data_IF_777629894987
#
_entry.id   IF_777629894987
#
_cell.length_a   1.000
_cell.length_b   1.000
_cell.length_c   1.000
_cell.angle_alpha   90.00
_cell.angle_beta   90.00
_cell.angle_gamma   90.00
#
_symmetry.space_group_name_H-M   'P 1'
#
loop_
_entity.id
_entity.type
_entity.pdbx_description
1 polymer ?
#
# COMPACT_ATOMS: atom_id res chain seq x y z
N UNK A 1 18.86 1.87 -3.83
CA UNK A 1 17.30 2.92 -5.00
C UNK A 1 17.74 3.95 -4.21
N UNK A 2 18.00 5.59 -5.46
CA UNK A 2 17.62 6.78 -4.89
C UNK A 2 16.45 7.12 -5.62
N UNK A 3 15.97 7.43 -3.82
CA UNK A 3 14.42 7.69 -4.27
C UNK A 3 13.85 9.70 -4.49
N UNK A 4 14.28 9.70 -5.97
CA UNK A 4 14.75 10.94 -6.29
C UNK A 4 13.66 11.61 -6.43
N UNK A 5 11.66 10.85 -6.57
CA UNK A 5 10.52 11.22 -6.87
C UNK A 5 10.33 12.10 -5.29
N UNK A 6 10.00 11.00 -4.69
CA UNK A 6 9.64 11.17 -2.76
C UNK A 6 10.59 12.21 -2.33
N UNK A 7 11.79 12.56 -2.83
CA UNK A 7 12.85 13.51 -2.42
C UNK A 7 12.30 15.01 -2.72
N UNK A 8 11.71 14.86 -3.25
CA UNK A 8 10.98 16.13 -3.70
C UNK A 8 9.70 16.41 -3.01
N UNK A 9 9.18 15.99 -2.32
CA UNK A 9 8.06 16.13 -1.72
C UNK A 9 8.65 17.25 -0.09
N UNK A 10 7.47 18.04 -0.14
CA UNK A 10 7.81 18.46 1.30
C UNK A 10 7.84 17.20 2.68
N UNK A 11 8.92 17.65 3.44
CA UNK A 11 9.07 16.56 4.86
C UNK A 11 7.84 16.84 5.33
N UNK A 12 7.63 18.00 6.04
CA UNK A 12 6.84 18.50 6.79
C UNK A 12 5.10 17.73 6.33
N UNK A 13 4.83 17.84 5.01
CA UNK A 13 3.53 17.29 4.62
C UNK A 13 3.72 15.97 4.74
N UNK A 14 4.62 14.95 4.28
CA UNK A 14 4.68 13.93 4.36
C UNK A 14 4.94 13.20 5.81
N UNK A 15 5.10 13.54 6.74
CA UNK A 15 5.16 13.50 8.11
C UNK A 15 3.54 13.92 8.31
N UNK A 16 3.28 14.58 8.70
CA UNK A 16 1.91 15.38 9.23
C UNK A 16 0.62 14.10 8.22
N UNK A 17 0.89 13.79 7.36
CA UNK A 17 -0.03 12.78 6.30
C UNK A 17 0.13 11.25 6.49
N UNK A 18 1.39 10.75 6.93
CA UNK A 18 1.51 9.46 7.23
C UNK A 18 1.06 8.34 8.33
N UNK A 19 0.45 7.53 7.72
CA UNK A 19 -0.29 6.70 9.06
C UNK A 19 0.13 4.81 8.98
N UNK A 20 1.65 5.16 8.97
CA UNK A 20 2.50 4.10 8.72
C UNK A 20 3.60 4.47 8.31
N UNK A 21 4.60 3.15 7.80
CA UNK A 21 6.05 3.30 7.27
C UNK A 21 5.79 4.65 5.73
N UNK A 22 7.01 5.04 5.29
CA UNK A 22 6.12 5.77 4.57
C UNK A 22 5.80 5.67 3.00
N UNK A 23 5.09 6.09 2.73
CA UNK A 23 3.76 5.11 1.91
C UNK A 23 4.35 5.90 0.74
N UNK A 24 4.89 6.70 0.38
CA UNK A 24 5.29 7.65 -1.01
C UNK A 24 6.40 6.82 -1.52
N UNK A 25 7.60 6.58 -0.32
CA UNK A 25 8.72 5.60 -0.56
C UNK A 25 8.54 4.24 -0.92
N UNK A 26 7.43 3.30 -0.63
CA UNK A 26 6.90 2.44 -0.87
C UNK A 26 6.68 2.45 -2.27
N UNK A 27 5.76 3.27 -2.40
CA UNK A 27 4.74 3.05 -4.07
C UNK A 27 6.04 3.99 -5.28
N UNK A 28 7.14 4.35 -4.75
CA UNK A 28 8.29 5.14 -5.47
C UNK A 28 8.79 3.58 -6.16
N UNK A 29 9.22 2.84 -5.09
CA UNK A 29 9.95 1.74 -5.17
C UNK A 29 9.27 0.64 -5.85
N UNK A 30 7.78 0.10 -5.79
CA UNK A 30 6.78 -0.21 -6.23
C UNK A 30 6.37 -0.56 -7.52
N UNK A 31 6.38 1.01 -7.86
CA UNK A 31 6.00 1.55 -9.31
C UNK A 31 7.48 1.41 -10.28
N UNK A 32 8.66 1.22 -9.86
CA UNK A 32 9.87 1.28 -11.00
C UNK A 32 9.25 1.25 -12.18
N UNK A 33 8.93 -0.30 -12.58
CA UNK A 33 9.31 -0.84 -13.36
C UNK A 33 7.54 -1.09 -14.15
N UNK A 34 6.77 -0.37 -12.79
CA UNK A 34 5.14 -0.73 -13.87
C UNK A 34 5.00 0.79 -14.55
N UNK A 35 4.56 0.33 -16.02
CA UNK A 35 4.25 1.38 -17.21
C UNK A 35 2.73 2.40 -16.77
N UNK A 36 2.81 2.83 -15.87
CA UNK A 36 1.49 3.56 -15.55
C UNK A 36 1.58 5.10 -16.94
N UNK A 37 0.38 5.25 -17.32
CA UNK A 37 0.78 6.23 -18.07
C UNK A 37 -0.33 7.36 -17.83
N UNK A 38 -0.14 8.92 -18.50
CA UNK A 38 -1.28 9.70 -18.14
C UNK A 38 -2.59 9.30 -18.77
N UNK A 39 -3.97 9.75 -18.16
CA UNK A 39 -4.76 9.68 -18.26
C UNK A 39 -5.66 7.98 -18.06
N UNK A 40 -4.60 7.19 -17.40
CA UNK A 40 -4.75 5.99 -17.13
C UNK A 40 -6.25 5.78 -15.44
N UNK A 41 -7.06 4.98 -15.60
CA UNK A 41 -7.96 5.02 -14.13
C UNK A 41 -7.20 4.24 -13.20
N UNK A 42 -6.82 4.86 -12.14
CA UNK A 42 -5.75 4.25 -11.05
C UNK A 42 -6.86 4.00 -10.15
N UNK A 43 -7.39 2.80 -9.41
CA UNK A 43 -7.87 2.33 -7.85
C UNK A 43 -6.61 2.99 -7.26
N UNK A 44 -6.68 3.26 -6.29
CA UNK A 44 -5.75 3.96 -5.18
C UNK A 44 -6.38 3.09 -3.45
N UNK A 45 -6.05 1.88 -3.44
CA UNK A 45 -6.86 1.25 -2.59
C UNK A 45 -6.40 1.30 -1.04
N UNK A 46 -7.18 1.53 -0.27
CA UNK A 46 -6.48 2.10 1.51
C UNK A 46 -5.64 3.14 0.78
N UNK A 47 -6.08 4.80 0.66
CA UNK A 47 -5.00 5.87 0.39
C UNK A 47 -5.10 6.28 1.69
N UNK A 48 -5.37 6.77 2.70
CA UNK A 48 -5.34 7.15 4.13
C UNK A 48 -5.58 8.15 3.76
N UNK A 49 -4.76 9.19 4.18
CA UNK A 49 -4.53 10.52 4.18
C UNK A 49 -4.59 10.72 2.78
N UNK A 50 -4.02 10.26 1.83
CA UNK A 50 -3.99 10.25 0.22
C UNK A 50 -2.40 11.34 -0.20
N UNK A 51 -1.35 10.65 0.49
CA UNK A 51 -0.23 10.49 -0.05
C UNK A 51 0.26 9.95 -1.51
N UNK A 52 -0.42 8.53 -1.40
CA UNK A 52 -0.07 7.81 -2.40
C UNK A 52 -0.85 8.36 -3.78
N UNK A 53 -2.20 9.11 -3.71
CA UNK A 53 -2.96 9.68 -4.32
C UNK A 53 -2.46 11.10 -5.36
N UNK A 54 -1.49 11.44 -4.15
CA UNK A 54 -0.84 12.87 -5.20
C UNK A 54 0.23 12.40 -5.49
N UNK A 55 1.05 11.57 -5.00
CA UNK A 55 2.20 10.40 -5.66
C UNK A 55 1.45 10.70 -7.25
N UNK A 56 0.66 9.19 -7.27
CA UNK A 56 0.02 8.89 -8.51
C UNK A 56 -0.18 10.47 -9.38
N UNK A 57 -0.76 10.97 -9.04
CA UNK A 57 -1.38 12.72 -9.80
C UNK A 57 -0.43 12.86 -10.66
N UNK A 58 0.59 13.36 -9.54
CA UNK A 58 1.73 14.10 -9.97
C UNK A 58 2.71 13.77 -10.38
N UNK A 59 3.18 12.08 -10.21
CA UNK A 59 4.76 11.86 -11.36
C UNK A 59 3.91 11.39 -12.04
N UNK A 60 2.34 10.36 -12.30
CA UNK A 60 2.26 9.76 -13.60
C UNK A 60 1.08 10.42 -14.47
N UNK A 61 0.13 11.60 -13.66
CA UNK A 61 -0.40 12.49 -14.53
C UNK A 61 -1.90 11.45 -14.83
N UNK A 62 -1.94 10.10 -13.94
CA UNK A 62 -3.21 9.33 -13.92
C UNK A 62 -4.23 10.00 -13.14
N UNK A 63 -5.53 9.75 -13.61
CA UNK A 63 -6.91 9.77 -12.81
C UNK A 63 -6.98 8.85 -11.84
N UNK A 64 -6.95 8.94 -10.77
CA UNK A 64 -6.89 8.33 -9.38
C UNK A 64 -8.24 8.71 -8.25
N UNK A 65 -8.92 7.04 -8.42
CA UNK A 65 -9.75 6.93 -7.60
C UNK A 65 -9.70 6.35 -5.97
N UNK A 66 -9.30 7.33 -5.23
CA UNK A 66 -8.68 7.31 -3.61
C UNK A 66 -9.66 6.85 -2.96
N UNK A 67 -10.11 5.85 -2.84
CA UNK A 67 -10.73 4.71 -2.08
C UNK A 67 -10.53 4.60 -0.50
N UNK A 68 -10.78 5.31 0.79
CA UNK A 68 -10.32 4.55 2.00
C UNK A 68 -11.85 4.63 2.91
N UNK A 69 -11.36 3.95 3.98
CA UNK A 69 -13.10 3.29 5.07
C UNK A 69 -12.90 4.26 6.22
N UNK A 70 -11.21 4.51 6.54
CA UNK A 70 -11.13 5.43 7.57
C UNK A 70 -11.49 6.80 7.61
N UNK A 71 -10.57 7.85 6.61
CA UNK A 71 -10.59 9.05 5.97
C UNK A 71 -11.76 9.38 5.19
N UNK A 72 -12.48 10.38 5.94
CA UNK A 72 -13.36 11.17 4.77
C UNK A 72 -13.05 11.45 3.39
N UNK A 73 -13.73 10.66 2.63
CA UNK A 73 -14.01 11.70 1.05
C UNK A 73 -13.51 13.42 1.53
N UNK A 74 -14.30 13.61 2.10
CA UNK A 74 -14.18 15.79 2.43
C UNK A 74 -13.17 16.26 2.97
N UNK A 75 -12.16 15.31 3.68
CA UNK A 75 -11.27 15.80 4.27
C UNK A 75 -9.67 15.44 3.39
N UNK A 76 -10.31 14.28 2.70
CA UNK A 76 -9.08 13.98 1.73
C UNK A 76 -9.41 15.16 -0.01
N UNK A 77 -10.58 15.41 0.38
CA UNK A 77 -10.67 16.23 -1.10
C UNK A 77 -9.90 17.69 -0.55
N UNK A 78 -10.27 17.87 0.50
CA UNK A 78 -9.73 19.59 1.04
C UNK A 78 -8.10 19.52 0.83
N UNK A 79 -7.63 17.78 1.22
CA UNK A 79 -6.08 17.95 0.97
C UNK A 79 -5.73 17.68 -0.49
N UNK A 80 -6.39 17.65 -1.34
CA UNK A 80 -6.42 17.23 -2.90
C UNK A 80 -6.34 18.10 -3.31
N UNK A 81 -6.91 19.65 -2.86
CA UNK A 81 -7.21 20.60 -3.43
C UNK A 81 -5.68 21.59 -2.69
N UNK A 82 -5.72 21.59 -1.60
CA UNK A 82 -4.27 22.07 -1.25
C UNK A 82 -3.23 21.92 -1.95
N UNK A 83 -3.06 20.05 -2.01
CA UNK A 83 -1.89 20.22 -3.19
C UNK A 83 -1.87 20.65 -4.61
N UNK A 84 -3.36 20.88 -5.21
CA UNK A 84 -3.60 20.87 -6.58
C UNK A 84 -3.72 20.27 -7.54
N UNK A 85 -4.27 18.96 -6.43
CA UNK A 85 -4.98 17.42 -7.68
C UNK A 85 -5.95 17.33 -7.73
N UNK A 86 -6.89 17.94 -7.56
CA UNK A 86 -8.10 17.62 -6.92
C UNK A 86 -9.03 17.74 -8.65
N UNK A 87 -8.42 17.45 -9.52
CA UNK A 87 -9.02 17.63 -10.66
C UNK A 87 -8.59 16.21 -11.41
N UNK A 88 -6.97 15.16 -11.34
CA UNK A 88 -7.03 14.25 -10.98
C UNK A 88 -7.66 13.37 -10.12
N UNK A 89 -7.80 13.75 -8.77
CA UNK A 89 -8.18 12.83 -8.09
C UNK A 89 -8.89 12.85 -7.03
N UNK A 90 -9.92 12.00 -7.21
CA UNK A 90 -11.73 11.54 -6.58
C UNK A 90 -11.54 10.85 -5.56
N UNK A 91 -11.65 11.77 -4.52
CA UNK A 91 -12.16 10.66 -2.87
C UNK A 91 -13.04 9.84 -2.89
N UNK A 92 -12.86 8.93 -2.10
CA UNK A 92 -14.28 7.97 -2.03
C UNK A 92 -14.19 7.54 -0.55
N UNK A 93 -14.90 7.17 0.13
CA UNK A 93 -15.26 7.07 1.23
C UNK A 93 -15.85 5.62 1.54
N UNK A 94 -15.37 4.57 1.35
CA UNK A 94 -16.23 2.88 1.00
C UNK A 94 -15.44 2.01 1.57
N UNK A 95 -16.13 0.70 1.57
CA UNK A 95 -15.71 -0.04 2.48
C UNK A 95 -15.02 -1.18 0.66
N UNK A 96 -13.74 -1.39 1.04
CA UNK A 96 -13.13 -2.42 0.01
C UNK A 96 -13.80 -3.71 0.24
N UNK A 97 -14.84 -4.05 0.50
CA UNK A 97 -15.65 -4.98 0.75
C UNK A 97 -16.40 -4.62 -0.81
N UNK A 98 -17.38 -3.59 -0.57
CA UNK A 98 -18.17 -3.16 -1.14
C UNK A 98 -17.93 -1.42 -2.05
N UNK A 99 -17.18 -1.86 -2.89
CA UNK A 99 -16.61 -0.30 -3.77
C UNK A 99 -17.34 -0.24 -4.91
N UNK A 100 -17.68 0.54 -5.00
CA UNK A 100 -18.98 1.28 -5.83
C UNK A 100 -18.49 1.36 -7.28
N UNK A 101 -17.87 0.47 -7.72
CA UNK A 101 -17.57 0.66 -9.00
C UNK A 101 -17.53 -0.50 -10.02
N UNK A 102 -17.60 -0.03 -11.48
CA UNK A 102 -18.37 -1.08 -12.67
C UNK A 102 -16.90 -2.15 -13.20
N UNK A 103 -17.52 -3.48 -13.27
CA UNK A 103 -16.78 -4.33 -13.66
C UNK A 103 -15.78 -3.69 -15.24
N UNK A 104 -14.58 -3.81 -15.00
CA UNK A 104 -13.21 -3.82 -16.37
C UNK A 104 -13.29 -2.41 -16.14
N UNK A 105 -13.56 -1.07 -14.65
CA UNK A 105 -13.64 0.05 -15.15
C UNK A 105 -12.14 0.87 -14.89
N UNK A 106 -11.03 0.31 -14.31
CA UNK A 106 -9.82 0.78 -14.03
C UNK A 106 -8.26 -0.28 -14.72
N UNK A 107 -7.52 0.79 -15.41
CA UNK A 107 -6.21 0.30 -15.74
C UNK A 107 -5.39 0.04 -14.53
N UNK A 108 -5.36 0.17 -13.72
CA UNK A 108 -5.00 -0.59 -12.49
C UNK A 108 -5.28 -0.45 -11.22
N UNK A 109 -4.74 -1.17 -9.96
CA UNK A 109 -5.73 -0.96 -8.80
C UNK A 109 -4.32 -1.04 -8.18
N UNK A 110 -3.83 -0.10 -7.30
CA UNK A 110 -2.43 0.46 -6.26
C UNK A 110 -3.16 -0.05 -5.02
N UNK A 111 -2.30 -0.21 -3.83
CA UNK A 111 -2.71 -0.74 -2.17
C UNK A 111 -1.21 -0.58 -2.05
N UNK A 112 -1.06 0.54 -1.29
CA UNK A 112 0.26 1.05 0.21
C UNK A 112 -0.26 0.60 1.51
N UNK A 113 0.78 -0.33 2.02
CA UNK A 113 0.59 -0.17 3.31
C UNK A 113 -1.55 -0.65 3.96
N UNK A 114 -1.98 -1.37 2.96
CA UNK A 114 -3.15 -1.38 3.50
C UNK A 114 -4.29 -2.61 2.73
N UNK A 115 -3.97 -3.46 1.85
CA UNK A 115 -4.14 -4.34 1.20
C UNK A 115 -4.06 -5.65 2.12
N UNK A 116 -3.43 -5.91 3.01
CA UNK A 116 -3.09 -6.68 4.04
C UNK A 116 -4.29 -7.16 5.36
N UNK A 117 -5.38 -5.76 5.57
CA UNK A 117 -6.10 -6.01 6.11
C UNK A 117 -7.41 -6.58 5.33
N UNK A 118 -7.37 -6.63 4.29
CA UNK A 118 -8.51 -7.48 3.40
C UNK A 118 -8.24 -8.82 2.82
N UNK A 119 -6.94 -8.83 2.31
CA UNK A 119 -6.46 -9.37 1.36
C UNK A 119 -5.99 -10.95 1.84
N UNK A 120 -5.67 -10.73 3.42
CA UNK A 120 -5.66 -12.27 4.02
C UNK A 120 -6.93 -12.96 3.72
N UNK A 121 -8.33 -12.85 3.25
CA UNK A 121 -9.12 -13.60 2.73
C UNK A 121 -8.82 -14.00 1.38
N UNK A 122 -8.87 -15.39 1.37
CA UNK A 122 -8.77 -16.17 0.09
C UNK A 122 -9.20 -15.81 -1.20
N UNK A 123 -10.60 -15.28 -0.93
CA UNK A 123 -11.29 -14.35 -1.90
C UNK A 123 -11.28 -13.34 -2.62
N UNK A 124 -10.34 -12.29 -1.52
CA UNK A 124 -10.87 -10.96 -2.15
C UNK A 124 -10.28 -10.28 -3.27
N UNK A 125 -9.37 -10.65 -3.51
CA UNK A 125 -8.48 -10.44 -5.20
C UNK A 125 -9.56 -10.80 -6.16
N UNK A 126 -10.09 -12.17 -5.69
CA UNK A 126 -10.75 -12.86 -6.99
C UNK A 126 -12.26 -12.06 -7.50
N UNK A 127 -13.18 -12.19 -6.23
CA UNK A 127 -14.38 -11.64 -6.06
C UNK A 127 -14.55 -9.89 -6.09
N UNK A 128 -13.58 -8.86 -5.27
CA UNK A 128 -13.98 -7.72 -5.20
C UNK A 128 -12.90 -6.63 -6.20
N UNK A 129 -11.46 -7.23 -6.06
CA UNK A 129 -10.50 -6.14 -6.36
C UNK A 129 -10.13 -6.59 -8.26
N UNK A 130 -10.78 -8.42 -8.62
CA UNK A 130 -10.13 -9.10 -10.07
C UNK A 130 -11.32 -8.04 -10.84
N UNK A 131 -12.34 -8.00 -10.55
CA UNK A 131 -13.40 -7.67 -11.40
C UNK A 131 -13.45 -5.91 -11.92
N UNK A 132 -13.02 -5.64 -10.65
CA UNK A 132 -12.80 -3.93 -11.13
C UNK A 132 -11.67 -3.68 -12.30
N UNK A 133 -10.86 -4.45 -12.49
CA UNK A 133 -9.90 -4.54 -13.27
C UNK A 133 -10.00 -4.98 -14.94
N UNK A 134 -9.51 -4.34 -15.81
CA UNK A 134 -9.73 -4.43 -17.40
C UNK A 134 -8.80 -5.77 -17.30
N UNK A 135 -9.29 -6.53 -18.40
CA UNK A 135 -8.08 -7.23 -18.94
C UNK A 135 -6.78 -6.52 -19.27
N UNK A 136 -5.69 -7.23 -18.79
CA UNK A 136 -4.67 -7.18 -18.78
C UNK A 136 -3.84 -5.81 -18.02
N UNK A 137 -5.06 -5.68 -17.50
CA UNK A 137 -4.84 -4.08 -16.55
C UNK A 137 -4.14 -4.59 -14.95
N UNK A 138 -3.02 -3.59 -14.32
CA UNK A 138 -1.93 -4.06 -13.38
C UNK A 138 -2.70 -3.90 -11.83
N UNK A 139 -2.05 -4.84 -10.78
CA UNK A 139 -2.07 -4.90 -9.76
C UNK A 139 -0.57 -4.55 -9.43
N UNK A 140 -0.99 -3.61 -8.37
CA UNK A 140 0.30 -3.16 -7.48
C UNK A 140 0.47 -2.89 -5.96
N UNK A 141 0.61 -3.77 -5.51
CA UNK A 141 0.21 -3.95 -3.37
C UNK A 141 1.49 -3.92 -3.03
N UNK A 142 1.89 -3.34 -2.29
CA UNK A 142 2.95 -3.63 -1.05
C UNK A 142 2.43 -2.87 0.38
N UNK A 143 2.81 -4.05 1.28
CA UNK A 143 2.44 -4.01 2.69
C UNK A 143 3.50 -4.60 3.25
N UNK A 144 3.72 -4.41 4.86
CA UNK A 144 4.56 -4.98 5.87
C UNK A 144 4.09 -6.11 5.51
N UNK A 145 5.20 -7.59 6.01
CA UNK A 145 5.18 -8.82 5.95
C UNK A 145 5.97 -9.16 6.53
N UNK A 146 6.49 -10.54 6.49
CA UNK A 146 7.65 -11.33 7.21
C UNK A 146 8.36 -12.04 6.06
N UNK A 147 9.73 -11.93 6.59
CA UNK A 147 10.42 -13.00 5.74
C UNK A 147 10.51 -14.85 5.71
N UNK A 148 9.75 -15.09 6.72
CA UNK A 148 9.56 -16.68 6.99
C UNK A 148 8.18 -16.35 7.88
N UNK A 149 7.39 -17.43 7.61
CA UNK A 149 6.31 -17.59 8.82
C UNK A 149 6.97 -18.44 10.14
N UNK A 150 6.24 -17.24 11.13
CA UNK A 150 6.31 -17.70 12.39
C UNK A 150 5.08 -18.14 13.10
N UNK A 151 4.47 -18.33 13.16
CA UNK A 151 2.71 -18.21 13.32
C UNK A 151 2.97 -19.38 14.64
N UNK A 152 3.61 -20.51 14.01
CA UNK A 152 3.56 -21.66 14.99
C UNK A 152 4.42 -21.56 16.50
N UNK A 153 5.46 -20.81 15.76
CA UNK A 153 6.28 -20.74 16.64
C UNK A 153 6.81 -19.27 17.33
N UNK A 154 5.98 -18.36 17.74
CA UNK A 154 6.30 -16.75 18.21
C UNK A 154 7.98 -16.31 18.52
N UNK A 155 8.60 -15.59 18.26
CA UNK A 155 9.69 -15.56 18.47
C UNK A 155 9.51 -14.80 20.33
N UNK A 156 10.26 -15.61 21.48
CA UNK A 156 9.53 -14.24 22.70
C UNK A 156 9.43 -13.04 22.25
N UNK A 157 10.74 -12.38 21.61
CA UNK A 157 11.09 -11.11 21.96
C UNK A 157 10.26 -10.19 21.48
N UNK A 158 8.81 -10.67 20.34
CA UNK A 158 8.02 -10.20 19.04
C UNK A 158 6.67 -10.31 19.93
N UNK A 159 6.52 -11.53 21.13
CA UNK A 159 5.46 -11.59 21.52
C UNK A 159 4.60 -10.31 22.44
N UNK A 160 5.05 -9.44 23.08
CA UNK A 160 4.50 -8.21 23.17
C UNK A 160 4.52 -6.82 22.30
N UNK A 161 4.70 -7.23 21.30
CA UNK A 161 4.32 -5.85 19.79
C UNK A 161 3.23 -6.86 19.01
N UNK A 162 3.61 -8.33 18.70
CA UNK A 162 2.19 -8.91 18.11
C UNK A 162 1.22 -9.73 18.14
N UNK A 163 -0.11 -8.64 18.02
CA UNK A 163 -1.10 -9.23 18.34
C UNK A 163 -2.02 -10.19 17.42
N UNK A 164 -2.91 -11.04 17.82
CA UNK A 164 -3.48 -11.96 17.11
C UNK A 164 -4.16 -11.39 15.91
N UNK A 165 -4.22 -10.20 15.87
CA UNK A 165 -4.97 -9.26 14.31
C UNK A 165 -3.69 -9.16 13.45
N UNK A 166 -2.93 -8.47 14.32
CA UNK A 166 -1.29 -8.00 13.53
C UNK A 166 -0.78 -9.50 12.90
N UNK A 167 -0.78 -10.73 13.75
CA UNK A 167 -0.46 -11.65 13.13
C UNK A 167 -1.30 -12.53 11.60
N UNK A 168 -2.60 -12.22 12.08
CA UNK A 168 -3.34 -12.74 10.77
C UNK A 168 -3.11 -12.02 9.66
N UNK A 169 -2.62 -10.74 9.69
CA UNK A 169 -2.49 -10.04 8.51
C UNK A 169 -0.87 -10.30 7.59
N UNK A 170 -0.07 -10.41 8.80
CA UNK A 170 1.47 -10.19 8.26
C UNK A 170 2.04 -12.03 8.04
N UNK A 171 2.19 -12.06 6.98
CA UNK A 171 2.67 -13.94 6.10
C UNK A 171 4.06 -13.33 5.09
N UNK A 172 4.72 -14.36 4.82
CA UNK A 172 5.34 -14.08 4.56
C UNK A 172 5.58 -14.08 2.81
N UNK A 173 6.56 -14.00 1.78
CA UNK A 173 6.25 -13.92 0.14
C UNK A 173 5.49 -15.15 -0.60
N UNK A 174 5.90 -16.49 1.05
CA UNK A 174 5.12 -17.87 -0.02
C UNK A 174 4.18 -18.30 0.35
N UNK A 175 3.39 -17.26 1.69
CA UNK A 175 2.19 -17.55 1.71
C UNK A 175 1.30 -16.59 0.91
N UNK A 176 1.67 -15.59 0.19
CA UNK A 176 1.05 -14.72 -0.65
C UNK A 176 0.91 -14.73 -1.83
N UNK A 177 2.02 -15.94 -2.31
CA UNK A 177 2.08 -16.23 -3.45
C UNK A 177 1.23 -16.96 -4.39
N UNK A 178 0.46 -17.63 -3.42
CA UNK A 178 -0.82 -18.91 -3.96
C UNK A 178 -2.02 -17.55 -4.03
N UNK A 179 -2.12 -16.96 -4.06
CA UNK A 179 -3.41 -15.87 -4.08
C UNK A 179 -3.45 -14.89 -5.28
N UNK A 180 -2.18 -14.96 -6.23
CA UNK A 180 -1.72 -13.97 -7.17
C UNK A 180 -1.42 -15.20 -8.44
N UNK A 181 -0.90 -16.15 -8.22
CA UNK A 181 -0.44 -16.71 -9.38
C UNK A 181 -1.19 -17.48 -10.41
N UNK A 182 -2.21 -17.34 -10.21
CA UNK A 182 -2.94 -17.79 -11.18
C UNK A 182 -4.10 -17.34 -11.66
N UNK A 183 -4.67 -15.75 -11.02
CA UNK A 183 -4.85 -14.30 -11.75
C UNK A 183 -4.05 -13.39 -12.07
N UNK A 184 -2.91 -13.90 -11.92
CA UNK A 184 -1.78 -12.43 -12.50
C UNK A 184 -0.63 -13.09 -13.79
N UNK A 185 -0.80 -12.61 -14.38
CA UNK A 185 0.59 -11.99 -15.36
C UNK A 185 1.94 -11.85 -15.32
N UNK A 186 2.88 -12.07 -15.65
CA UNK A 186 4.26 -11.13 -15.18
C UNK A 186 4.73 -11.10 -13.82
N UNK A 187 3.91 -12.27 -13.16
CA UNK A 187 3.87 -11.80 -11.38
C UNK A 187 5.51 -11.47 -10.84
N UNK A 188 5.87 -11.07 -10.06
CA UNK A 188 6.45 -10.48 -9.51
C UNK A 188 6.21 -10.17 -8.07
N UNK A 189 6.81 -10.83 -7.09
CA UNK A 189 6.79 -10.91 -5.38
C UNK A 189 7.89 -10.52 -4.90
N UNK A 190 8.27 -9.31 -4.05
CA UNK A 190 9.63 -9.30 -3.69
C UNK A 190 9.79 -8.68 -2.26
N UNK A 191 11.06 -9.12 -1.73
CA UNK A 191 11.36 -8.01 -0.55
C UNK A 191 11.75 -6.80 -1.08
N UNK A 192 10.74 -5.82 -0.44
CA UNK A 192 11.59 -4.40 -0.68
C UNK A 192 12.76 -3.70 -0.29
N UNK A 193 13.39 -3.56 -1.16
CA UNK A 193 14.54 -2.69 -0.29
C UNK A 193 14.55 -0.95 0.00
N UNK A 194 12.87 -0.89 0.17
CA UNK A 194 13.25 0.72 1.31
C UNK A 194 12.65 0.52 2.46
N UNK A 195 12.21 -0.62 2.88
CA UNK A 195 12.37 -1.23 4.17
C UNK A 195 12.73 0.09 5.05
N UNK A 196 14.55 -0.19 5.29
CA UNK A 196 14.72 0.89 6.69
C UNK A 196 14.38 2.01 6.70
N UNK A 197 14.40 2.92 5.18
CA UNK A 197 14.32 3.77 4.87
C UNK A 197 12.86 4.57 5.35
N UNK A 198 11.64 3.42 4.65
CA UNK A 198 10.19 4.00 5.04
C UNK A 198 9.81 3.98 6.13
N UNK A 199 10.40 3.13 6.74
CA UNK A 199 10.22 2.53 8.62
C UNK A 199 10.98 4.20 9.52
N UNK A 200 12.32 4.35 9.04
CA UNK A 200 13.02 5.51 10.05
C UNK A 200 11.86 7.00 9.37
N UNK A 201 11.31 7.02 7.96
CA UNK A 201 10.81 8.48 7.96
C UNK A 201 9.67 8.59 9.07
N UNK A 202 8.61 7.17 8.88
CA UNK A 202 7.84 7.14 9.74
C UNK A 202 7.85 7.44 11.36
N UNK A 203 9.10 6.67 11.72
CA UNK A 203 9.43 6.63 13.46
C UNK A 203 10.23 8.07 13.51
N UNK A 204 10.55 9.11 12.58
CA UNK A 204 10.49 10.45 13.12
C UNK A 204 9.64 11.12 13.00
N UNK A 205 8.33 10.73 12.70
CA UNK A 205 7.38 11.90 13.07
C UNK A 205 7.10 11.44 14.66
N UNK A 206 5.64 12.35 15.15
CA UNK A 206 5.35 12.47 16.48
C UNK A 206 3.71 12.11 16.76
N UNK A 207 3.43 10.92 15.60
CA UNK A 207 2.48 10.30 15.50
C UNK A 207 2.74 9.72 16.81
N UNK A 208 1.73 9.16 17.92
CA UNK A 208 1.53 8.62 18.82
C UNK A 208 1.93 6.79 18.83
N UNK A 209 0.94 6.34 17.51
CA UNK A 209 1.81 4.91 16.85
C UNK A 209 3.13 4.67 16.77
N UNK A 210 3.52 5.89 15.90
CA UNK A 210 5.18 5.56 15.66
C UNK A 210 6.37 5.31 16.72
N UNK A 211 5.50 5.55 18.07
CA UNK A 211 6.28 5.26 19.58
C UNK A 211 6.51 3.52 20.07
N UNK A 212 5.21 3.02 19.54
CA UNK A 212 4.75 1.61 19.64
C UNK A 212 5.58 1.12 18.71
N UNK A 213 5.71 1.50 17.62
CA UNK A 213 6.32 0.70 16.37
C UNK A 213 8.15 0.77 16.19
N UNK A 214 8.21 2.24 17.18
CA UNK A 214 9.78 1.65 17.60
C UNK A 214 10.13 1.24 18.54
N UNK A 215 9.52 0.58 19.39
CA UNK A 215 9.55 -0.45 20.30
C UNK A 215 9.99 -1.80 19.45
N UNK A 216 8.57 -1.97 18.44
CA UNK A 216 8.54 -3.19 17.79
C UNK A 216 9.47 -3.55 17.21
N UNK A 217 10.10 -2.43 16.18
CA UNK A 217 11.09 -2.80 15.08
C UNK A 217 12.73 -2.78 15.86
N UNK A 218 12.86 -2.44 16.91
CA UNK A 218 13.70 -2.44 17.98
C UNK A 218 14.01 -3.78 18.20
N UNK A 219 12.84 -4.35 18.87
CA UNK A 219 12.99 -6.04 19.11
C UNK A 219 12.97 -6.90 18.21
N UNK A 220 12.70 -6.45 16.74
CA UNK A 220 12.90 -7.22 15.49
C UNK A 220 14.16 -7.38 15.08
N UNK A 221 14.53 -6.06 15.33
CA UNK A 221 16.45 -6.03 15.09
C UNK A 221 16.63 -6.28 13.24
N UNK A 222 15.53 -6.68 12.31
CA UNK A 222 15.73 -7.00 10.87
C UNK A 222 15.87 -8.25 10.93
N UNK A 223 15.56 -8.72 11.90
CA UNK A 223 15.04 -10.18 11.55
C UNK A 223 14.05 -10.88 11.20
N UNK A 224 12.63 -10.52 11.31
CA UNK A 224 11.46 -11.19 11.07
C UNK A 224 10.56 -10.15 9.78
N UNK A 225 10.51 -9.15 10.31
CA UNK A 225 9.69 -7.97 9.36
C UNK A 225 10.23 -7.47 7.97
N UNK A 226 10.08 -7.59 6.86
CA UNK A 226 10.17 -6.95 5.77
C UNK A 226 8.79 -6.16 5.13
N UNK A 227 9.47 -5.18 3.92
CA UNK A 227 7.79 -5.16 3.18
C UNK A 227 8.07 -6.09 1.56
N UNK A 228 6.50 -6.25 1.46
CA UNK A 228 6.41 -6.98 0.52
C UNK A 228 6.17 -6.53 -0.58
N UNK A 229 6.56 -6.11 -2.17
CA UNK A 229 5.92 -5.88 -3.30
C UNK A 229 5.63 -7.01 -4.22
N UNK A 230 4.30 -6.45 -4.56
CA UNK A 230 3.76 -7.57 -5.65
C UNK A 230 3.15 -6.91 -6.49
N UNK A 231 3.39 -6.94 -7.90
CA UNK A 231 2.87 -6.58 -9.20
C UNK A 231 3.13 -7.75 -10.45
N UNK A 232 1.54 -7.55 -10.75
CA UNK A 232 1.39 -8.21 -12.15
C UNK A 232 0.45 -7.84 -13.06
N UNK A 233 -0.12 -8.46 -14.12
CA UNK A 233 -1.29 -7.70 -14.96
C UNK A 233 -1.69 -9.01 -14.72
N UNK A 234 -3.28 -8.29 -14.66
CA UNK A 234 -4.28 -9.10 -14.80
C UNK A 234 -4.90 -10.37 -16.02
N UNK A 235 -5.05 -11.62 -15.89
CA UNK A 235 -5.02 -12.63 -17.25
C UNK A 235 -6.33 -11.97 -17.84
#
# INVERSE_FOLDING_TARGET
>A
MNFDKTNKYDKTFLKENMMGPNSVRILEELLENVPLKSGMRVLDLGCGNGLTSVFLAREYGVQVFALDLWISATDNYRRFRECGVDDLVIPIHADAQDMPFADGFFDAAVSVDAYHYVGNNDTFFTEKLKPLLKKGGIAAIAFPGMKYEVHENIPNEMKPYWEEEALAMWHSMGWWRPKFENELSDLKIWEMSCFSQAWADWLSTDNPYAAGDRKMLQADGGRYMNLIGIVGKLL
#
